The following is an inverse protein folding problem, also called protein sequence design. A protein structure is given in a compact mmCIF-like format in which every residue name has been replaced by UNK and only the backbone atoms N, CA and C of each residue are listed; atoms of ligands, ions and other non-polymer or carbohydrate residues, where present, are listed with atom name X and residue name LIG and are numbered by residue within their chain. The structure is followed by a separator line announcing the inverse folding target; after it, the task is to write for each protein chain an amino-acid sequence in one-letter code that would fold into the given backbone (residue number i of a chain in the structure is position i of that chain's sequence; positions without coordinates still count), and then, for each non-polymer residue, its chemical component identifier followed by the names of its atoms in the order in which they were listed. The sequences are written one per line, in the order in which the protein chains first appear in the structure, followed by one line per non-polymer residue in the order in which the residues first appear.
data_IF_333280493763
#
_entry.id   IF_333280493763
#
_cell.length_a   1.000
_cell.length_b   1.000
_cell.length_c   1.000
_cell.angle_alpha   90.00
_cell.angle_beta   90.00
_cell.angle_gamma   90.00
#
_symmetry.space_group_name_H-M   'P 1'
#
loop_
_entity.id
_entity.type
_entity.pdbx_description
1 polymer ?
#
# COMPACT_ATOMS: atom_id res chain seq x y z
N UNK A 1 13.04 9.06 -6.99
CA UNK A 1 12.62 10.04 -8.08
C UNK A 1 12.37 9.68 -8.95
N UNK A 2 12.82 8.44 -9.60
CA UNK A 2 11.87 8.08 -10.94
C UNK A 2 10.15 7.91 -10.93
N UNK A 3 9.73 7.69 -9.86
CA UNK A 3 8.69 7.39 -9.98
C UNK A 3 8.19 8.40 -10.12
N UNK A 4 8.10 9.24 -8.84
CA UNK A 4 7.60 10.83 -9.38
C UNK A 4 7.71 11.58 -10.16
N UNK A 5 8.47 11.52 -11.07
CA UNK A 5 8.83 11.67 -12.51
C UNK A 5 7.83 11.08 -13.18
N UNK A 6 7.01 10.02 -13.16
CA UNK A 6 6.64 8.88 -14.04
C UNK A 6 5.20 8.81 -13.19
N UNK A 7 4.65 9.10 -12.40
CA UNK A 7 3.61 9.68 -11.03
C UNK A 7 3.11 10.91 -11.73
N UNK A 8 3.81 11.88 -11.75
CA UNK A 8 3.15 13.59 -12.74
C UNK A 8 3.18 13.10 -13.92
N UNK A 9 3.28 12.50 -14.77
CA UNK A 9 3.07 12.15 -16.56
C UNK A 9 1.62 11.70 -16.67
N UNK A 10 1.10 12.20 -17.59
CA UNK A 10 -0.18 11.29 -18.42
C UNK A 10 0.46 9.88 -18.31
N UNK A 11 0.11 9.18 -17.54
CA UNK A 11 0.37 7.95 -17.51
C UNK A 11 -0.87 7.02 -16.93
N UNK A 12 -1.44 6.62 -18.33
CA UNK A 12 -2.71 5.75 -17.89
C UNK A 12 -2.34 4.12 -17.36
N UNK A 13 -3.21 3.54 -16.94
CA UNK A 13 -3.40 2.19 -15.36
C UNK A 13 -2.20 2.24 -15.03
N UNK A 14 -1.60 1.00 -14.67
CA UNK A 14 -0.49 0.41 -13.85
C UNK A 14 0.63 0.67 -14.49
N UNK A 15 1.38 1.58 -15.25
CA UNK A 15 3.08 1.44 -15.73
C UNK A 15 3.84 2.43 -14.86
N UNK A 16 4.80 1.83 -15.01
CA UNK A 16 5.71 3.18 -14.38
C UNK A 16 6.76 2.17 -13.11
N UNK A 17 7.12 3.11 -12.70
CA UNK A 17 7.73 2.59 -11.43
C UNK A 17 7.05 2.20 -10.15
N UNK A 18 7.33 1.75 -9.62
CA UNK A 18 6.14 0.78 -8.26
C UNK A 18 6.89 0.74 -7.13
N UNK A 19 6.79 -0.05 -6.18
CA UNK A 19 7.53 0.05 -4.62
C UNK A 19 7.65 -1.46 -4.28
N UNK A 20 7.88 -2.53 -4.99
CA UNK A 20 7.34 -3.68 -4.55
C UNK A 20 8.61 -3.87 -2.90
N UNK A 21 7.65 -4.85 -2.22
CA UNK A 21 8.87 -5.39 -0.91
C UNK A 21 9.34 -6.26 -1.08
N UNK A 22 8.79 -7.49 -1.90
CA UNK A 22 9.49 -8.54 -1.96
C UNK A 22 10.22 -8.68 -3.00
N UNK A 23 10.44 -8.27 -3.95
CA UNK A 23 11.67 -8.52 -5.00
C UNK A 23 12.58 -7.26 -5.33
N UNK A 24 12.84 -6.43 -4.47
CA UNK A 24 13.40 -5.27 -3.95
C UNK A 24 14.30 -5.82 -2.71
N UNK A 25 15.85 -6.00 -2.52
CA UNK A 25 16.43 -6.05 -1.41
C UNK A 25 16.66 -4.84 -0.80
N UNK A 26 16.82 -3.95 -1.23
CA UNK A 26 16.86 -2.35 -0.30
C UNK A 26 15.57 -2.22 0.31
N UNK A 27 14.59 -2.47 -0.41
CA UNK A 27 13.02 -2.20 0.32
C UNK A 27 12.93 -3.40 1.44
N UNK A 28 13.13 -5.03 1.13
CA UNK A 28 13.40 -5.40 1.92
C UNK A 28 14.20 -5.19 3.44
N UNK A 29 15.23 -4.79 3.09
CA UNK A 29 16.31 -4.38 4.12
C UNK A 29 15.89 -3.37 4.89
N UNK A 30 14.93 -2.33 4.30
CA UNK A 30 14.27 -0.82 5.06
C UNK A 30 13.17 -1.92 6.22
N UNK A 31 12.25 -2.75 5.24
CA UNK A 31 11.12 -2.98 6.62
C UNK A 31 11.68 -3.19 7.66
N UNK A 32 13.32 -4.74 7.49
CA UNK A 32 13.81 -4.86 8.03
C UNK A 32 14.09 -4.73 9.07
N UNK A 33 14.51 -3.46 9.23
CA UNK A 33 15.37 -2.57 10.08
C UNK A 33 14.62 -1.35 10.98
N UNK A 34 13.00 -1.25 10.01
CA UNK A 34 11.88 -0.97 10.56
C UNK A 34 12.45 0.83 9.96
N UNK A 35 13.23 1.33 8.93
CA UNK A 35 13.27 2.41 8.14
C UNK A 35 11.85 2.41 7.69
N UNK A 36 11.23 1.60 6.58
CA UNK A 36 9.76 1.59 6.13
C UNK A 36 9.01 0.91 7.07
N UNK A 37 7.37 1.82 7.47
CA UNK A 37 6.68 1.51 8.34
C UNK A 37 5.38 1.36 6.81
N UNK A 38 4.55 0.60 7.25
CA UNK A 38 3.53 0.59 6.08
C UNK A 38 2.76 2.06 5.90
N UNK A 39 2.76 3.33 6.99
CA UNK A 39 2.63 4.08 6.53
C UNK A 39 3.42 5.15 5.62
N UNK A 40 4.62 5.06 6.22
CA UNK A 40 5.62 5.23 4.90
C UNK A 40 5.68 4.90 3.38
N UNK A 41 4.84 3.28 3.19
CA UNK A 41 4.63 3.07 1.79
C UNK A 41 3.72 3.69 1.28
N UNK A 42 2.72 3.76 2.18
CA UNK A 42 1.20 4.35 1.74
C UNK A 42 1.53 5.92 1.03
N UNK A 43 2.37 6.21 2.35
CA UNK A 43 3.05 7.75 1.97
C UNK A 43 3.70 7.98 0.39
N UNK A 44 4.90 6.73 -0.16
CA UNK A 44 5.44 6.60 -1.10
C UNK A 44 4.43 6.70 -2.46
N UNK A 45 3.39 6.04 -2.10
CA UNK A 45 2.48 6.20 -3.70
C UNK A 45 1.85 6.81 -3.64
N UNK A 46 1.99 8.30 -3.03
CA UNK A 46 1.68 9.35 -3.47
C UNK A 46 2.63 9.87 -4.85
N UNK A 47 3.93 9.28 -4.85
CA UNK A 47 4.77 9.63 -6.06
C UNK A 47 5.03 8.52 -6.56
N UNK A 48 4.57 7.37 -6.73
CA UNK A 48 4.63 6.07 -7.61
C UNK A 48 3.21 6.20 -8.54
N UNK A 49 3.87 5.39 -9.15
CA UNK A 49 2.68 4.84 -10.46
C UNK A 49 1.36 3.92 -10.25
N UNK A 50 1.59 2.84 -9.41
CA UNK A 50 1.10 1.93 -9.25
C UNK A 50 0.37 1.78 -7.63
N UNK A 51 1.15 2.09 -6.47
CA UNK A 51 0.41 1.85 -5.31
C UNK A 51 1.16 0.48 -4.12
N UNK A 52 0.27 -0.18 -3.60
CA UNK A 52 0.90 -0.94 -2.52
C UNK A 52 1.42 -1.96 -2.95
N UNK A 53 2.57 -2.62 -3.39
CA UNK A 53 2.87 -3.88 -3.81
C UNK A 53 3.49 -4.33 -3.46
N UNK A 54 2.69 -6.42 -2.83
CA UNK A 54 3.48 -7.67 -2.27
C UNK A 54 3.69 -7.01 -1.04
N UNK A 55 3.23 -6.33 0.12
CA UNK A 55 3.23 -6.30 1.39
C UNK A 55 2.63 -7.30 1.94
N UNK A 56 3.49 -7.62 2.63
CA UNK A 56 3.01 -9.16 3.86
C UNK A 56 2.57 -8.14 5.28
N UNK A 57 1.06 -8.89 5.42
CA UNK A 57 1.07 -8.32 7.21
C UNK A 57 0.67 -9.50 7.75
N UNK A 58 0.59 -9.55 9.12
CA UNK A 58 0.06 -10.41 9.84
C UNK A 58 -1.54 -11.05 9.44
N UNK A 59 -1.46 -12.20 9.25
CA UNK A 59 -2.83 -13.11 8.66
C UNK A 59 -4.15 -13.09 9.31
N UNK A 60 -3.73 -12.71 10.62
CA UNK A 60 -5.12 -12.09 11.90
C UNK A 60 -5.36 -10.71 12.15
N UNK A 61 -4.59 -9.76 11.14
CA UNK A 61 -4.88 -8.41 10.78
C UNK A 61 -6.73 -8.44 10.12
N UNK A 62 -7.66 -7.87 10.89
CA UNK A 62 -8.59 -7.45 10.79
C UNK A 62 -9.58 -6.86 9.15
N UNK A 63 -10.15 -7.88 8.44
CA UNK A 63 -10.55 -6.93 7.38
C UNK A 63 -11.29 -5.78 7.31
N UNK A 64 -11.98 -5.06 8.18
CA UNK A 64 -11.98 -3.55 9.07
C UNK A 64 -10.85 -2.56 8.67
N UNK A 65 -9.81 -3.35 8.89
CA UNK A 65 -8.45 -2.79 9.13
C UNK A 65 -7.70 -2.70 7.50
N UNK A 66 -7.47 -3.75 6.99
CA UNK A 66 -7.29 -3.62 5.28
C UNK A 66 -8.32 -2.93 4.58
N UNK A 67 -9.79 -2.87 4.59
CA UNK A 67 -10.38 -1.66 4.14
C UNK A 67 -10.07 -0.63 4.07
N UNK A 68 -9.67 0.12 5.32
CA UNK A 68 -9.37 1.21 5.88
C UNK A 68 -7.95 1.64 4.93
N UNK A 69 -6.84 0.59 4.89
CA UNK A 69 -5.48 0.74 3.79
C UNK A 69 -6.25 0.87 2.09
N UNK A 70 -7.00 0.16 1.80
CA UNK A 70 -7.10 0.42 0.58
C UNK A 70 -8.09 1.85 0.58
N UNK A 71 -9.08 1.98 1.77
CA UNK A 71 -10.05 3.62 1.31
C UNK A 71 -8.48 4.91 1.72
N UNK A 72 -7.54 4.54 1.95
CA UNK A 72 -6.19 5.61 2.26
C UNK A 72 -5.75 5.69 0.78
N UNK A 73 -5.56 4.25 0.03
CA UNK A 73 -4.68 4.26 -1.38
C UNK A 73 -5.99 4.83 -2.29
N UNK A 74 -7.30 4.78 -2.65
CA UNK A 74 -8.20 5.18 -3.08
C UNK A 74 -8.35 6.50 -2.75
N UNK A 75 -7.88 7.47 -2.01
CA UNK A 75 -7.74 8.60 -1.76
C UNK A 75 -6.46 9.44 -2.23
N UNK A 76 -5.63 8.55 -2.22
CA UNK A 76 -4.46 9.22 -2.37
C UNK A 76 -4.68 8.93 -4.33
N UNK A 77 -4.97 7.84 -4.66
CA UNK A 77 -5.39 7.74 -6.30
C UNK A 77 -6.26 8.91 -6.46
N UNK A 78 -7.48 9.30 -6.17
CA UNK A 78 -8.37 10.61 -6.35
C UNK A 78 -7.91 11.87 -6.37
N UNK A 79 -6.73 12.09 -5.10
CA UNK A 79 -5.85 13.15 -5.32
C UNK A 79 -4.85 13.79 -6.36
N UNK A 80 -4.16 12.39 -6.39
CA UNK A 80 -3.39 12.18 -7.39
C UNK A 80 -3.54 11.94 -8.98
N UNK A 81 -5.13 11.86 -8.85
CA UNK A 81 -5.53 11.50 -10.52
C UNK A 81 -4.94 10.33 -11.29
N UNK A 82 -4.68 9.32 -10.38
CA UNK A 82 -4.32 7.77 -11.05
C UNK A 82 -4.67 7.05 -9.93
N UNK A 83 -4.62 6.13 -11.22
CA UNK A 83 -4.92 4.39 -10.33
C UNK A 83 -4.30 4.14 -9.41
N UNK A 84 -4.54 3.49 -8.43
CA UNK A 84 -3.76 2.90 -6.97
C UNK A 84 -3.98 1.25 -7.29
N UNK A 85 -3.41 0.59 -6.90
CA UNK A 85 -3.38 -0.65 -6.58
C UNK A 85 -2.97 -1.26 -5.68
N UNK A 86 -3.64 -2.29 -4.64
CA UNK A 86 -3.12 -2.90 -3.38
C UNK A 86 -3.07 -4.22 -3.47
N UNK A 87 -2.04 -4.67 -3.14
CA UNK A 87 -1.68 -6.05 -3.12
C UNK A 87 -1.20 -5.89 -1.33
N UNK A 88 -1.99 -6.42 -0.69
CA UNK A 88 -2.01 -6.56 0.77
C UNK A 88 -1.53 -8.45 0.98
N UNK A 89 -0.59 -9.07 1.42
CA UNK A 89 -0.69 -10.65 1.43
C UNK A 89 -1.28 -10.98 3.49
N UNK A 90 -2.24 -11.00 3.14
CA UNK A 90 -2.39 -11.86 4.83
C UNK A 90 -1.32 -12.92 5.14
N UNK A 91 -0.57 -13.08 6.07
CA UNK A 91 -0.04 -14.54 5.91
C UNK A 91 -0.09 -15.31 6.97
N UNK A 92 -0.72 -16.00 6.97
CA UNK A 92 -1.65 -16.62 8.34
C UNK A 92 -0.62 -17.35 8.79
N UNK A 93 -0.74 -17.65 9.99
CA UNK A 93 0.28 -18.37 11.07
C UNK A 93 1.09 -17.71 11.28
N UNK A 94 2.08 -16.24 10.65
CA UNK A 94 2.54 -15.64 10.72
C UNK A 94 2.91 -14.27 11.77
N UNK A 95 3.93 -14.19 12.13
CA UNK A 95 3.47 -12.99 13.13
C UNK A 95 5.04 -12.07 12.72
N UNK A 96 4.71 -10.31 13.32
CA UNK A 96 5.51 -9.12 12.54
C UNK A 96 7.11 -9.57 12.92
N UNK A 97 7.35 -9.32 11.71
CA UNK A 97 9.29 -9.84 11.85
C UNK A 97 9.63 -11.68 10.97
N UNK A 98 8.72 -11.78 10.85
CA UNK A 98 8.89 -13.34 10.13
C UNK A 98 8.91 -13.05 8.83
N UNK A 99 9.88 -13.91 8.34
CA UNK A 99 9.54 -14.13 6.94
C UNK A 99 8.68 -14.64 6.16
N UNK A 100 7.96 -14.45 5.13
CA UNK A 100 7.24 -14.90 4.06
C UNK A 100 7.91 -15.17 2.69
N UNK A 101 7.68 -16.45 2.36
CA UNK A 101 8.69 -17.25 1.33
C UNK A 101 7.43 -17.27 0.43
N UNK A 102 7.21 -16.33 -0.68
CA UNK A 102 6.36 -16.44 -2.26
C UNK A 102 6.78 -17.70 -3.28
N UNK A 103 7.93 -17.71 -3.30
CA UNK A 103 8.70 -18.60 -4.50
C UNK A 103 8.55 -17.70 -5.72
N UNK A 104 9.64 -18.41 -6.55
CA UNK A 104 10.04 -17.66 -7.83
C UNK A 104 10.16 -16.27 -7.93
N UNK A 105 9.73 -15.94 -8.84
CA UNK A 105 10.01 -14.20 -9.13
C UNK A 105 9.59 -13.52 -8.76
N UNK A 106 8.11 -13.90 -7.33
CA UNK A 106 7.83 -12.53 -6.36
C UNK A 106 8.92 -12.83 -4.86
N UNK A 107 9.89 -13.49 -5.00
CA UNK A 107 10.80 -14.13 -3.89
C UNK A 107 9.90 -13.69 -2.58
N UNK A 108 10.55 -13.04 -1.36
CA UNK A 108 9.99 -13.26 0.24
C UNK A 108 9.92 -11.60 0.70
N UNK A 109 9.25 -11.48 1.53
CA UNK A 109 8.99 -10.13 2.36
C UNK A 109 9.07 -10.18 3.81
N UNK A 110 9.43 -9.30 4.61
CA UNK A 110 9.42 -9.56 5.97
C UNK A 110 7.98 -9.45 6.03
N UNK A 111 7.17 -9.14 7.27
CA UNK A 111 5.72 -9.52 7.84
C UNK A 111 5.68 -8.25 8.43
N UNK A 112 5.17 -6.76 7.74
CA UNK A 112 5.44 -5.66 8.26
C UNK A 112 4.19 -5.70 9.60
N UNK A 113 4.45 -4.81 10.52
CA UNK A 113 3.26 -4.39 11.67
C UNK A 113 2.23 -3.47 11.05
N UNK A 114 1.15 -3.84 11.35
CA UNK A 114 -0.23 -2.77 10.76
C UNK A 114 -0.73 -2.55 11.91
N UNK A 115 -1.05 -1.08 12.16
CA UNK A 115 -2.03 -0.39 13.07
C UNK A 115 -3.00 -1.23 13.91
N UNK A 116 -3.36 -1.48 14.77
CA UNK A 116 -4.41 -2.10 15.26
C UNK A 116 -5.20 -1.56 15.61
N UNK A 117 -5.42 -0.17 15.47
CA UNK A 117 -6.98 0.62 15.44
C UNK A 117 -7.83 -0.04 14.48
N UNK A 118 -8.99 0.29 15.07
CA UNK A 118 -10.26 -0.47 14.58
C UNK A 118 -11.05 0.99 13.64
N UNK A 119 -11.01 0.48 12.31
CA UNK A 119 -11.82 1.10 11.56
C UNK A 119 -12.79 0.45 10.79
N UNK A 120 -13.94 -0.21 12.02
CA UNK A 120 -15.29 -0.63 11.80
C UNK A 120 -16.63 0.69 11.66
N UNK A 121 -16.10 1.74 12.33
CA UNK A 121 -16.85 3.33 12.52
C UNK A 121 -16.86 3.81 11.06
N UNK A 122 -15.47 3.44 10.71
CA UNK A 122 -15.18 4.15 9.42
C UNK A 122 -15.98 3.77 8.35
N UNK A 123 -15.29 1.98 8.29
CA UNK A 123 -15.75 1.22 6.87
C UNK A 123 -17.27 0.98 6.98
N UNK A 124 -18.08 0.94 7.93
CA UNK A 124 -19.50 0.80 8.00
C UNK A 124 -20.47 1.79 8.14
N UNK A 125 -19.91 2.82 8.00
CA UNK A 125 -20.89 4.23 7.79
C UNK A 125 -21.46 4.04 6.68
N UNK A 126 -22.71 5.02 6.96
CA UNK A 126 -23.40 4.99 5.65
C UNK A 126 -23.12 6.09 5.25
N UNK A 127 -23.79 6.28 3.34
CA UNK A 127 -23.51 7.58 3.19
C UNK A 127 -22.20 7.17 2.10
N UNK A 128 -22.04 8.28 1.35
CA UNK A 128 -20.71 8.62 0.55
C UNK A 128 -19.71 9.46 0.98
N UNK A 129 -18.43 8.78 1.05
CA UNK A 129 -17.58 10.04 1.53
C UNK A 129 -17.08 10.68 -0.12
N UNK A 130 -17.14 12.12 0.54
CA UNK A 130 -17.23 13.48 -0.38
C UNK A 130 -15.60 12.70 -1.15
N UNK A 131 -15.59 13.16 -2.21
CA UNK A 131 -14.12 13.79 -2.95
C UNK A 131 -13.80 14.93 -2.62
N UNK A 132 -12.50 14.99 -2.61
CA UNK A 132 -11.78 16.44 -2.00
C UNK A 132 -12.24 17.33 -3.11
N UNK A 133 -12.72 18.60 -2.85
CA UNK A 133 -13.67 19.59 -4.01
C UNK A 133 -12.70 19.94 -4.91
N UNK A 134 -10.61 19.82 -4.52
CA UNK A 134 -9.91 20.19 -5.60
C UNK A 134 -9.13 18.95 -6.62
N UNK A 135 -10.08 17.77 -6.11
CA UNK A 135 -9.97 17.03 -7.02
C UNK A 135 -11.08 16.94 -8.62
N UNK A 136 -11.90 17.65 -8.45
CA UNK A 136 -12.94 18.27 -9.68
C UNK A 136 -12.58 19.63 -10.58
N UNK A 137 -11.57 20.03 -10.15
CA UNK A 137 -10.83 21.10 -10.97
C UNK A 137 -10.49 20.52 -12.32
N UNK A 138 -11.41 21.05 -13.14
CA UNK A 138 -10.78 20.76 -14.42
C UNK A 138 -9.63 21.50 -15.16
#
# INVERSE_FOLDING_TARGET
KKGGVMASSYVGGVSGAFIPVSEDQGMIDAVTVGALSLEKLEAMTCVCSVGLDMIAIPGKTKATTISGIISDEMAIGMVNQKTTAVRLIPVIGKEVGEIAQFGGLLGYAPIIPVNEFDCSEFVNRKGRIPAPIHSFKN
#
